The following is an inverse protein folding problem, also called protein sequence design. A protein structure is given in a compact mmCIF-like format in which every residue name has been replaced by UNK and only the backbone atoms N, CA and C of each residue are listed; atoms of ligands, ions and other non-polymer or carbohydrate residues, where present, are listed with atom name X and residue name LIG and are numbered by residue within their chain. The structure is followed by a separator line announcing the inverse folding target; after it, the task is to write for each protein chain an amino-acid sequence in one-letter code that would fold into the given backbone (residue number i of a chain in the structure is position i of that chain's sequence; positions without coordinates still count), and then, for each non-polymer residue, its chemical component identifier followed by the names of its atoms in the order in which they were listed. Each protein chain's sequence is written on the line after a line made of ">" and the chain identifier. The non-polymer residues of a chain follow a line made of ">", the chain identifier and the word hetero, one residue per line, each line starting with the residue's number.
data_IF_418672036629
#
_entry.id   IF_418672036629
#
_cell.length_a   1.000
_cell.length_b   1.000
_cell.length_c   1.000
_cell.angle_alpha   90.00
_cell.angle_beta   90.00
_cell.angle_gamma   90.00
#
_symmetry.space_group_name_H-M   'P 1'
#
loop_
_entity.id
_entity.type
_entity.pdbx_description
1 polymer ?
#
# COMPACT_ATOMS: atom_id res chain seq x y z
N UNK A 1 -2.87 8.40 4.26
CA UNK A 1 -4.02 7.96 3.20
C UNK A 1 -5.16 8.75 2.62
N UNK A 2 -5.14 10.63 3.31
CA UNK A 2 -5.38 11.67 2.59
C UNK A 2 -5.54 11.92 1.21
N UNK A 3 -3.73 11.96 1.20
CA UNK A 3 -3.76 11.95 -0.51
C UNK A 3 -4.53 11.28 -1.33
N UNK A 4 -4.76 9.70 -1.36
CA UNK A 4 -5.06 9.22 -2.25
C UNK A 4 -7.00 9.72 -2.64
N UNK A 5 -7.35 9.57 -0.99
CA UNK A 5 -9.23 10.89 -1.54
C UNK A 5 -8.69 11.43 -2.32
N UNK A 6 -7.79 12.41 -2.13
CA UNK A 6 -7.41 13.97 -2.86
C UNK A 6 -7.15 13.53 -4.51
N UNK A 7 -6.42 12.61 -4.92
CA UNK A 7 -6.41 12.52 -6.06
C UNK A 7 -7.35 11.67 -6.83
N UNK A 8 -8.30 10.90 -5.97
CA UNK A 8 -9.17 10.41 -6.33
C UNK A 8 -10.32 11.40 -7.07
N UNK A 9 -10.58 12.45 -6.09
CA UNK A 9 -11.44 13.93 -6.04
C UNK A 9 -11.10 14.91 -6.92
N UNK A 10 -9.70 14.82 -7.35
CA UNK A 10 -9.20 16.07 -8.36
C UNK A 10 -9.17 15.35 -9.72
N UNK A 11 -9.20 13.49 -10.04
CA UNK A 11 -9.27 13.21 -10.98
C UNK A 11 -10.93 13.01 -11.54
N UNK A 12 -11.78 12.79 -10.55
CA UNK A 12 -13.28 13.09 -10.93
C UNK A 12 -13.46 14.63 -11.12
N UNK A 13 -13.05 15.45 -10.28
CA UNK A 13 -13.30 17.02 -10.88
C UNK A 13 -13.12 16.85 -12.79
N UNK A 14 -11.89 16.64 -12.36
CA UNK A 14 -11.32 16.89 -14.46
C UNK A 14 -12.38 15.26 -15.25
N UNK A 15 -13.37 14.90 -14.78
CA UNK A 15 -13.64 13.38 -15.39
C UNK A 15 -15.37 14.53 -16.18
N UNK A 16 -15.39 13.75 -17.35
CA UNK A 16 -16.67 14.12 -18.26
C UNK A 16 -17.89 13.36 -17.50
N UNK A 17 -17.54 12.25 -17.11
CA UNK A 17 -18.64 11.61 -15.84
C UNK A 17 -19.24 12.83 -14.78
N UNK A 18 -18.55 13.72 -14.77
CA UNK A 18 -19.26 14.13 -13.49
C UNK A 18 -19.52 16.12 -13.68
N UNK A 19 -20.11 16.62 -13.13
CA UNK A 19 -20.15 18.19 -13.34
C UNK A 19 -19.47 18.63 -12.24
N UNK A 20 -18.61 19.33 -11.77
CA UNK A 20 -17.73 20.29 -11.63
C UNK A 20 -18.52 21.68 -10.98
N UNK A 21 -18.82 21.93 -10.04
CA UNK A 21 -19.07 23.25 -9.78
C UNK A 21 -17.83 24.08 -8.87
N UNK A 22 -17.08 24.58 -9.90
CA UNK A 22 -15.90 25.14 -9.70
C UNK A 22 -15.69 26.12 -8.47
N UNK A 23 -16.51 26.55 -8.17
CA UNK A 23 -17.22 27.56 -7.04
C UNK A 23 -17.62 26.95 -5.21
N UNK A 24 -18.16 25.82 -5.50
CA UNK A 24 -17.93 25.14 -3.93
C UNK A 24 -17.25 23.67 -4.03
N UNK A 25 -16.56 23.57 -5.05
CA UNK A 25 -15.91 22.50 -4.45
C UNK A 25 -16.33 21.17 -4.66
N UNK A 26 -17.79 21.23 -4.99
CA UNK A 26 -19.22 20.18 -4.75
C UNK A 26 -18.75 18.97 -6.53
N UNK A 27 -19.14 18.16 -6.46
CA UNK A 27 -18.98 17.46 -7.40
C UNK A 27 -20.03 16.20 -7.68
N UNK A 28 -20.92 16.50 -8.77
CA UNK A 28 -22.23 15.91 -9.32
C UNK A 28 -21.86 14.84 -10.34
N UNK A 29 -21.98 13.33 -9.89
CA UNK A 29 -22.14 13.02 -11.29
C UNK A 29 -22.78 12.50 -11.91
N UNK A 30 -22.75 12.77 -13.29
CA UNK A 30 -23.55 12.85 -14.22
C UNK A 30 -24.57 11.77 -14.60
N UNK A 31 -23.94 10.67 -14.62
CA UNK A 31 -24.10 9.49 -14.81
C UNK A 31 -24.17 8.05 -13.88
N UNK A 32 -24.76 8.30 -12.91
CA UNK A 32 -24.11 7.33 -11.53
C UNK A 32 -24.38 5.77 -11.76
N UNK A 33 -25.24 5.56 -13.21
CA UNK A 33 -25.16 4.49 -14.02
C UNK A 33 -23.98 3.44 -14.39
N UNK A 34 -22.77 4.47 -14.86
CA UNK A 34 -21.95 3.96 -15.47
C UNK A 34 -20.76 4.44 -14.45
N UNK A 35 -19.43 3.23 -14.60
CA UNK A 35 -18.41 3.21 -13.88
C UNK A 35 -17.48 4.05 -14.11
N UNK A 36 -17.19 5.09 -13.14
CA UNK A 36 -16.00 5.90 -13.57
C UNK A 36 -14.72 5.28 -13.35
N UNK A 37 -13.56 5.61 -14.23
CA UNK A 37 -12.30 4.78 -14.76
C UNK A 37 -11.58 5.52 -13.75
N UNK A 38 -10.84 5.35 -13.14
CA UNK A 38 -9.26 5.98 -11.86
C UNK A 38 -8.55 4.75 -11.83
N UNK A 39 -7.14 5.90 -11.55
CA UNK A 39 -6.32 4.34 -11.43
C UNK A 39 -5.78 2.89 -12.08
N UNK A 40 -6.33 2.71 -13.08
CA UNK A 40 -6.69 1.12 -13.23
C UNK A 40 -7.96 0.56 -13.40
N UNK A 41 -8.74 1.05 -12.29
CA UNK A 41 -9.78 0.07 -11.85
C UNK A 41 -11.26 1.03 -12.04
N UNK A 42 -12.43 0.06 -12.50
CA UNK A 42 -13.92 0.43 -12.52
C UNK A 42 -14.46 1.34 -10.90
N UNK A 43 -14.87 2.11 -10.88
CA UNK A 43 -15.73 2.47 -9.44
C UNK A 43 -16.95 2.30 -9.76
N UNK A 44 -17.86 1.90 -8.87
CA UNK A 44 -19.31 2.08 -8.64
C UNK A 44 -19.89 2.44 -7.46
N UNK A 45 -21.05 2.63 -7.85
CA UNK A 45 -21.67 4.15 -6.86
C UNK A 45 -22.77 3.50 -6.32
N UNK A 46 -23.10 2.34 -6.49
CA UNK A 46 -23.79 1.30 -5.55
C UNK A 46 -23.77 -0.51 -5.85
N UNK A 47 -24.13 -1.03 -4.82
CA UNK A 47 -23.84 -2.62 -4.84
C UNK A 47 -24.38 -3.15 -6.59
N UNK A 48 -25.81 -2.97 -6.45
CA UNK A 48 -26.83 -3.07 -7.80
C UNK A 48 -26.21 -2.93 -8.91
N UNK A 49 -25.08 -1.61 -9.00
CA UNK A 49 -24.47 -1.84 -10.37
C UNK A 49 -23.49 -2.53 -10.45
N UNK A 50 -22.49 -2.66 -9.51
CA UNK A 50 -21.51 -3.50 -8.91
C UNK A 50 -21.59 -4.88 -9.62
N UNK A 51 -23.23 -5.76 -8.96
CA UNK A 51 -23.14 -6.99 -8.47
C UNK A 51 -23.82 -7.19 -10.20
N UNK A 52 -24.29 -6.25 -11.14
CA UNK A 52 -24.85 -6.71 -12.49
C UNK A 52 -24.27 -6.11 -13.27
N UNK A 53 -22.66 -6.02 -13.17
CA UNK A 53 -21.63 -5.99 -14.28
C UNK A 53 -21.26 -6.68 -15.54
N UNK A 54 -20.96 -6.53 -16.48
CA UNK A 54 -20.91 -7.57 -17.42
C UNK A 54 -19.32 -8.26 -16.67
N UNK A 55 -18.48 -7.43 -16.75
CA UNK A 55 -17.22 -7.89 -16.54
C UNK A 55 -17.13 -8.55 -15.17
N UNK A 56 -17.49 -9.24 -14.61
CA UNK A 56 -16.61 -10.32 -12.91
C UNK A 56 -15.46 -10.67 -13.21
N UNK A 57 -14.43 -10.17 -12.33
CA UNK A 57 -13.32 -10.91 -12.74
C UNK A 57 -12.94 -11.58 -11.03
N UNK A 58 -12.90 -13.07 -11.30
CA UNK A 58 -12.53 -13.95 -10.30
C UNK A 58 -10.97 -14.26 -9.55
N UNK A 59 -10.19 -13.33 -10.31
CA UNK A 59 -8.72 -12.97 -9.64
C UNK A 59 -8.39 -11.54 -9.24
N UNK A 60 -9.81 -11.01 -9.01
CA UNK A 60 -9.68 -9.74 -7.79
C UNK A 60 -10.47 -9.70 -6.86
N UNK A 61 -10.03 -8.60 -5.54
CA UNK A 61 -10.98 -8.41 -4.53
C UNK A 61 -11.59 -7.59 -4.63
N UNK A 62 -12.78 -7.42 -3.86
CA UNK A 62 -13.59 -6.43 -3.91
C UNK A 62 -12.74 -5.51 -2.92
N UNK A 63 -12.73 -3.67 -3.04
CA UNK A 63 -12.88 -2.88 -2.02
C UNK A 63 -14.14 -2.25 -1.88
N UNK A 64 -14.34 -1.94 -0.67
CA UNK A 64 -15.55 -0.48 -0.80
C UNK A 64 -15.50 -0.01 0.33
N UNK A 65 -16.28 1.51 -0.01
CA UNK A 65 -16.38 2.44 1.16
C UNK A 65 -17.14 2.53 1.36
N UNK A 66 -18.01 2.89 2.52
CA UNK A 66 -19.82 3.64 2.66
C UNK A 66 -18.69 4.96 3.21
N UNK A 67 -19.91 6.08 2.17
CA UNK A 67 -19.69 7.63 2.46
C UNK A 67 -19.69 7.95 3.83
N UNK A 68 -20.78 7.04 4.65
CA UNK A 68 -20.94 7.58 6.39
C UNK A 68 -19.81 7.25 7.43
N UNK A 69 -19.04 6.21 6.62
CA UNK A 69 -17.11 6.18 7.07
C UNK A 69 -16.63 7.31 6.88
N UNK A 70 -16.79 8.14 6.25
CA UNK A 70 -15.35 8.89 5.75
C UNK A 70 -15.69 10.54 5.45
N UNK A 71 -15.20 11.53 5.94
CA UNK A 71 -15.49 12.68 5.42
C UNK A 71 -14.42 13.22 4.45
N UNK A 72 -13.64 12.18 4.15
CA UNK A 72 -12.99 12.89 2.78
C UNK A 72 -13.67 12.41 1.42
N UNK A 73 -15.03 11.79 1.24
CA UNK A 73 -15.54 11.93 0.72
C UNK A 73 -17.08 12.87 0.42
N UNK A 74 -16.73 13.58 1.12
CA UNK A 74 -17.99 14.87 1.67
C UNK A 74 -18.29 15.53 0.20
N UNK A 75 -19.00 16.16 -0.20
CA UNK A 75 -19.16 16.82 -1.61
C UNK A 75 -19.40 16.71 -2.75
N UNK A 76 -19.31 15.08 -3.14
CA UNK A 76 -19.70 14.31 -4.08
C UNK A 76 -21.18 13.77 -3.65
N UNK A 77 -22.05 14.01 -5.07
CA UNK A 77 -23.03 13.46 -4.91
C UNK A 77 -23.67 12.66 -6.75
N UNK A 78 -24.81 11.76 -6.37
CA UNK A 78 -25.21 11.14 -7.80
C UNK A 78 -26.20 11.69 -8.48
N UNK A 79 -26.43 13.20 -8.33
CA UNK A 79 -27.75 13.62 -8.80
C UNK A 79 -27.82 15.20 -8.47
N UNK A 80 -28.15 16.49 -9.29
CA UNK A 80 -28.55 17.86 -8.81
C UNK A 80 -29.25 17.57 -7.77
N UNK A 81 -30.08 16.91 -7.12
CA UNK A 81 -30.57 17.05 -6.18
C UNK A 81 -30.14 16.52 -4.53
N UNK A 82 -28.75 16.62 -4.96
CA UNK A 82 -27.58 16.43 -3.77
C UNK A 82 -27.64 14.83 -3.06
N UNK A 83 -28.35 13.45 -3.91
CA UNK A 83 -28.18 12.66 -3.65
C UNK A 83 -26.68 12.35 -3.29
N UNK A 84 -26.71 11.91 -1.76
CA UNK A 84 -25.23 11.32 -1.92
C UNK A 84 -25.09 9.77 -1.79
N UNK A 85 -23.97 9.23 -2.54
CA UNK A 85 -23.99 8.00 -2.78
C UNK A 85 -23.99 7.03 -1.32
N UNK A 86 -24.41 5.71 -1.51
CA UNK A 86 -24.30 4.70 0.03
C UNK A 86 -22.86 4.19 -0.28
N UNK A 87 -22.49 4.09 -1.15
CA UNK A 87 -20.97 3.04 -0.93
C UNK A 87 -20.02 3.64 -2.20
N UNK A 88 -19.13 3.57 -2.53
CA UNK A 88 -18.39 3.35 -3.65
C UNK A 88 -17.71 2.11 -3.92
N UNK A 89 -17.69 1.28 -4.51
CA UNK A 89 -17.17 0.04 -4.73
C UNK A 89 -16.26 -0.13 -5.79
N UNK A 90 -14.65 -0.79 -5.65
CA UNK A 90 -14.20 -0.86 -6.85
C UNK A 90 -13.12 -2.14 -6.69
N UNK A 91 -12.24 -2.94 -7.74
CA UNK A 91 -11.63 -3.95 -7.31
C UNK A 91 -10.01 -4.12 -7.45
N UNK A 92 -9.40 -4.50 -6.58
CA UNK A 92 -7.90 -4.74 -6.62
C UNK A 92 -7.38 -5.94 -6.79
N UNK A 93 -6.14 -6.60 -7.47
CA UNK A 93 -5.59 -7.36 -7.53
C UNK A 93 -5.48 -8.16 -6.37
N UNK A 94 -5.67 -9.44 -6.11
CA UNK A 94 -5.41 -10.87 -4.95
C UNK A 94 -4.13 -10.25 -4.26
N UNK A 95 -3.24 -9.83 -4.92
CA UNK A 95 -1.86 -9.84 -4.34
C UNK A 95 -1.58 -7.88 -3.54
N UNK A 96 -2.72 -7.51 -3.68
CA UNK A 96 -2.91 -6.08 -3.03
C UNK A 96 -4.10 -5.60 -1.91
N UNK A 97 -4.01 -4.71 -1.18
CA UNK A 97 -4.78 -4.40 -0.20
C UNK A 97 -5.63 -2.71 -0.70
N UNK A 98 -6.83 -2.56 -0.36
CA UNK A 98 -7.66 -1.31 -0.10
C UNK A 98 -6.64 -0.26 0.53
N UNK A 99 -6.05 1.02 -0.21
CA UNK A 99 -5.60 2.14 0.61
C UNK A 99 -6.27 3.29 0.39
N UNK A 100 -7.17 3.24 1.05
CA UNK A 100 -8.15 4.75 0.63
C UNK A 100 -9.00 4.60 -0.72
N UNK A 101 -8.47 5.14 -1.68
CA UNK A 101 -9.15 5.34 -3.42
C UNK A 101 -8.48 4.13 -4.13
N UNK A 102 -7.07 3.96 -3.52
CA UNK A 102 -6.38 3.23 -4.45
C UNK A 102 -6.04 1.81 -4.01
N UNK A 103 -5.59 0.67 -4.65
CA UNK A 103 -4.84 -0.62 -4.68
C UNK A 103 -3.49 -0.50 -4.01
N UNK A 104 -3.19 -0.69 -3.03
CA UNK A 104 -1.30 -0.74 -2.95
C UNK A 104 -1.30 -1.88 -2.41
N UNK A 105 -0.07 -2.49 -3.39
CA UNK A 105 0.22 -3.45 -3.26
C UNK A 105 0.67 -3.91 -2.14
N UNK A 106 1.00 -4.90 -1.31
CA UNK A 106 1.88 -4.76 -0.40
C UNK A 106 3.29 -5.37 -0.89
N UNK A 107 4.43 -3.93 -0.80
CA UNK A 107 5.71 -4.16 -1.78
C UNK A 107 6.22 -5.37 -0.30
N UNK A 108 6.20 -6.65 -1.03
CA UNK A 108 6.24 -8.23 -0.53
C UNK A 108 7.64 -7.73 0.55
N UNK A 109 7.46 -7.18 1.45
CA UNK A 109 8.55 -6.73 2.33
C UNK A 109 9.85 -8.24 2.30
N UNK A 110 9.26 -9.56 1.41
CA UNK A 110 10.49 -10.18 1.24
C UNK A 110 11.43 -9.51 0.82
N UNK A 111 11.31 -9.03 -0.24
CA UNK A 111 13.08 -8.61 -0.79
C UNK A 111 13.65 -7.86 0.16
N UNK A 112 13.23 -7.15 1.28
CA UNK A 112 13.81 -6.31 2.04
C UNK A 112 13.99 -7.10 3.25
N UNK A 113 12.89 -8.20 3.92
CA UNK A 113 12.85 -9.26 4.68
C UNK A 113 14.32 -10.37 4.58
N UNK A 114 13.90 -10.67 3.23
CA UNK A 114 15.72 -11.40 2.80
C UNK A 114 16.92 -10.47 2.76
N UNK A 115 16.56 -8.94 2.45
CA UNK A 115 17.96 -8.18 2.99
C UNK A 115 18.14 -8.78 4.38
N UNK A 116 17.22 -8.68 4.95
CA UNK A 116 17.87 -8.36 6.98
C UNK A 116 18.42 -9.75 7.22
N UNK A 117 17.62 -10.90 6.43
CA UNK A 117 17.87 -12.03 6.65
C UNK A 117 19.60 -11.87 6.55
N UNK A 118 19.82 -11.90 5.33
CA UNK A 118 20.96 -12.01 4.41
C UNK A 118 22.13 -11.34 5.10
N UNK A 119 22.00 -9.69 5.34
CA UNK A 119 22.55 -9.04 6.51
C UNK A 119 22.83 -9.62 7.59
N UNK A 120 21.87 -10.17 8.46
CA UNK A 120 22.12 -10.82 9.69
C UNK A 120 23.13 -12.06 9.39
N UNK A 121 23.34 -12.94 8.55
CA UNK A 121 24.07 -13.92 8.63
C UNK A 121 25.33 -13.64 8.15
N UNK A 122 25.23 -12.63 7.41
CA UNK A 122 26.80 -11.87 7.07
C UNK A 122 27.55 -11.09 8.18
N UNK A 123 26.84 -10.17 8.90
CA UNK A 123 27.15 -9.77 10.40
C UNK A 123 28.02 -11.17 11.26
N UNK A 124 26.76 -12.12 11.47
CA UNK A 124 27.55 -13.23 12.71
C UNK A 124 28.27 -13.62 12.13
N UNK A 125 28.92 -14.01 10.62
CA UNK A 125 30.00 -14.87 10.11
C UNK A 125 30.81 -13.93 10.16
N UNK A 126 30.93 -12.64 10.29
CA UNK A 126 32.14 -11.94 10.49
C UNK A 126 32.50 -11.49 12.19
N UNK A 127 31.44 -11.69 12.96
CA UNK A 127 31.70 -11.97 14.04
C UNK A 127 32.12 -13.14 15.15
N UNK A 128 31.85 -14.38 14.32
CA UNK A 128 32.48 -15.56 14.46
C UNK A 128 34.27 -15.12 14.04
N UNK A 129 34.32 -14.89 12.87
CA UNK A 129 35.61 -14.74 12.06
C UNK A 129 36.45 -14.28 13.07
N UNK A 130 35.99 -12.52 13.60
CA UNK A 130 36.82 -11.93 14.24
C UNK A 130 37.16 -12.48 15.48
N UNK A 131 36.55 -12.96 16.18
CA UNK A 131 36.26 -14.20 17.52
C UNK A 131 37.10 -15.20 17.36
N UNK A 132 37.34 -16.32 16.26
CA UNK A 132 38.52 -16.51 16.27
C UNK A 132 39.68 -16.45 16.15
N UNK A 133 39.88 -15.09 15.23
CA UNK A 133 41.04 -14.56 15.09
C UNK A 133 41.70 -14.03 16.51
N UNK A 134 40.74 -13.12 17.49
CA UNK A 134 41.16 -12.67 18.54
C UNK A 134 41.72 -13.81 19.90
N UNK A 135 40.97 -14.87 19.83
CA UNK A 135 41.15 -16.18 20.35
C UNK A 135 42.80 -16.88 19.72
N UNK A 136 42.55 -16.53 18.69
CA UNK A 136 43.65 -17.11 18.14
C UNK A 136 45.63 -16.28 18.55
N UNK A 137 45.28 -15.05 18.44
CA UNK A 137 46.40 -14.25 18.68
C UNK A 137 46.52 -13.94 20.46
N UNK A 138 45.25 -14.69 21.12
CA UNK A 138 45.52 -14.14 22.40
C UNK A 138 46.28 -15.50 23.01
N UNK A 139 46.48 -16.84 22.17
CA UNK A 139 47.17 -17.87 22.52
C UNK A 139 48.24 -17.74 21.82
N UNK A 140 48.98 -16.97 20.95
CA UNK A 140 49.74 -16.70 20.59
C UNK A 140 50.12 -15.68 21.45
N UNK A 141 50.37 -14.89 22.02
CA UNK A 141 50.87 -14.14 23.12
C UNK A 141 50.72 -14.32 24.13
N UNK A 142 50.10 -15.46 24.92
CA UNK A 142 50.13 -16.43 25.95
C UNK A 142 51.51 -17.38 25.53
N UNK A 143 51.68 -18.31 24.82
CA UNK A 143 53.09 -19.08 24.29
C UNK A 143 54.25 -18.33 24.19
N UNK A 144 54.22 -17.08 23.66
CA UNK A 144 55.45 -15.98 24.00
C UNK A 144 55.90 -15.65 25.46
N UNK A 145 54.87 -15.35 25.97
CA UNK A 145 55.05 -14.91 27.13
C UNK A 145 55.57 -16.03 28.40
N UNK A 146 55.01 -17.15 28.29
CA UNK A 146 55.63 -19.03 29.03
C UNK A 146 57.22 -19.28 28.79
N UNK A 147 57.54 -18.81 27.50
CA UNK A 147 58.89 -19.20 26.95
C UNK A 147 59.58 -18.18 27.33
N UNK A 148 59.60 -16.96 27.25
CA UNK A 148 60.71 -16.27 27.96
C UNK A 148 60.84 -16.47 29.50
N UNK A 149 60.00 -16.49 30.73
CA UNK A 149 60.16 -17.02 31.72
C UNK A 149 60.68 -18.31 32.19
N UNK A 150 60.54 -18.92 30.88
CA UNK A 150 61.50 -20.61 31.03
C UNK A 150 63.15 -20.48 31.18
N UNK A 151 63.34 -19.20 30.43
CA UNK A 151 64.87 -18.57 29.78
C UNK A 151 65.65 -17.67 30.76
N UNK A 152 64.56 -17.22 32.39
CA UNK A 152 65.43 -16.64 32.83
C UNK A 152 65.48 -17.39 34.13
#
# INVERSE_FOLDING_TARGET
>A
MRIFFRNFRSSLRSSMLSNSLRMTGLIVIANPTLPYYYGGNYYYWSHSHYNNRETKRSDRKKCLIHFNETHELDGIYLDENETIPEVVIWECKLDSYCCGMECCVEINDRRRQTFKIIFGIFCVLIITMLAICCIAIIKDAKAVKYDSIRFA
#
